data_IF_196972222118
#
_entry.id   IF_196972222118
#
_cell.length_a   1.000
_cell.length_b   1.000
_cell.length_c   1.000
_cell.angle_alpha   90.00
_cell.angle_beta   90.00
_cell.angle_gamma   90.00
#
_symmetry.space_group_name_H-M   'P 1'
#
loop_
_entity.id
_entity.type
_entity.pdbx_description
1 polymer ?
#
# COMPACT_ATOMS: atom_id res chain seq x y z
N UNK A 1 18.01 -16.73 27.67
CA UNK A 1 17.69 -17.25 25.96
C UNK A 1 17.62 -16.35 25.09
N UNK A 2 18.66 -15.77 23.89
CA UNK A 2 18.33 -14.63 23.24
C UNK A 2 17.48 -14.77 22.09
N UNK A 3 16.67 -13.75 21.98
CA UNK A 3 15.04 -13.82 21.48
C UNK A 3 15.84 -13.57 20.01
N UNK A 4 16.38 -14.73 19.01
CA UNK A 4 16.62 -14.33 17.32
C UNK A 4 15.72 -13.40 16.65
N UNK A 5 15.87 -12.19 16.35
CA UNK A 5 15.27 -11.25 16.06
C UNK A 5 15.45 -11.29 14.50
N UNK A 6 14.65 -11.20 14.05
CA UNK A 6 14.72 -12.38 12.39
C UNK A 6 14.57 -10.70 11.49
N UNK A 7 14.12 -9.76 12.08
CA UNK A 7 14.81 -8.24 11.72
C UNK A 7 15.80 -7.58 12.70
N UNK A 8 16.47 -6.58 11.96
CA UNK A 8 17.32 -5.66 12.35
C UNK A 8 16.74 -4.87 13.49
N UNK A 9 17.38 -3.98 14.21
CA UNK A 9 16.57 -3.44 15.34
C UNK A 9 16.41 -1.83 14.46
N UNK A 10 16.59 -1.26 13.20
CA UNK A 10 16.41 -0.61 12.33
C UNK A 10 14.84 -0.90 11.47
N UNK A 11 15.06 -2.07 10.90
CA UNK A 11 13.40 -2.66 10.50
C UNK A 11 12.69 -2.63 11.47
N UNK A 12 13.24 -3.01 12.76
CA UNK A 12 11.98 -2.88 13.38
C UNK A 12 10.66 -1.30 14.29
N UNK A 13 12.14 -1.04 14.72
CA UNK A 13 11.54 0.59 14.51
C UNK A 13 10.85 1.16 13.53
N UNK A 14 11.06 1.02 12.55
CA UNK A 14 10.66 1.44 10.94
C UNK A 14 8.92 0.88 10.84
N UNK A 15 9.03 -0.22 11.29
CA UNK A 15 7.47 -1.07 11.29
C UNK A 15 6.58 -0.41 13.11
N UNK A 16 7.55 -0.30 13.77
CA UNK A 16 7.11 0.17 15.08
C UNK A 16 6.17 1.63 15.12
N UNK A 17 7.43 2.36 14.34
CA UNK A 17 6.78 3.80 14.06
C UNK A 17 5.76 4.04 13.04
N UNK A 18 5.50 3.25 12.15
CA UNK A 18 4.70 3.12 11.09
C UNK A 18 3.23 2.73 11.86
N UNK A 19 3.00 1.86 12.84
CA UNK A 19 2.20 1.15 13.67
C UNK A 19 1.78 2.38 14.11
N UNK A 20 1.99 4.04 14.46
CA UNK A 20 1.62 5.25 14.99
C UNK A 20 1.11 5.92 13.84
N UNK A 21 1.81 6.14 12.88
CA UNK A 21 1.80 7.39 11.61
C UNK A 21 0.93 6.86 10.45
N UNK A 22 1.04 5.85 10.60
CA UNK A 22 0.14 5.16 8.87
C UNK A 22 -1.30 5.39 9.38
N UNK A 23 -2.26 5.12 7.98
CA UNK A 23 -3.34 4.99 7.90
C UNK A 23 -3.78 3.02 8.50
N UNK A 24 -4.99 3.87 9.02
CA UNK A 24 -5.51 2.45 10.32
C UNK A 24 -5.30 1.19 9.52
N UNK A 25 -5.36 0.46 8.23
CA UNK A 25 -4.90 -0.80 7.94
C UNK A 25 -3.70 -1.24 7.74
N UNK A 26 -2.92 -0.02 7.29
CA UNK A 26 -1.50 -0.28 6.83
C UNK A 26 -0.73 -0.10 8.37
N UNK A 27 -1.17 0.26 9.55
CA UNK A 27 -0.63 0.65 11.20
C UNK A 27 -0.49 -0.65 11.66
N UNK A 28 -2.25 -1.36 11.39
CA UNK A 28 -2.58 -2.79 11.59
C UNK A 28 -1.81 -3.77 11.46
N UNK A 29 -1.01 -3.53 9.99
CA UNK A 29 -0.15 -4.42 9.46
C UNK A 29 1.23 -4.03 10.12
N UNK A 30 1.67 -3.01 10.02
CA UNK A 30 2.80 -2.76 10.70
C UNK A 30 3.16 -3.07 12.06
N UNK A 31 2.16 -3.17 13.01
CA UNK A 31 1.80 -3.45 14.33
C UNK A 31 2.05 -5.16 14.75
N UNK A 32 1.47 -6.02 13.20
CA UNK A 32 1.42 -7.57 13.35
C UNK A 32 2.69 -7.85 12.77
N UNK A 33 3.28 -7.21 12.00
CA UNK A 33 4.57 -7.64 11.74
C UNK A 33 6.37 -7.10 12.76
N UNK A 34 5.44 -6.35 13.37
CA UNK A 34 6.63 -6.09 15.02
C UNK A 34 6.15 -7.01 15.72
N UNK A 35 5.19 -8.21 16.12
CA UNK A 35 4.68 -8.66 17.05
C UNK A 35 4.79 -10.13 16.60
N UNK A 36 5.25 -10.46 15.36
CA UNK A 36 5.39 -11.90 14.84
C UNK A 36 7.31 -12.57 16.04
N UNK A 37 6.59 -13.71 15.93
CA UNK A 37 7.93 -14.36 16.69
C UNK A 37 8.36 -15.68 15.99
N UNK A 38 8.15 -16.46 15.15
CA UNK A 38 8.82 -16.96 14.48
C UNK A 38 8.99 -16.79 13.30
N UNK A 39 9.99 -17.46 12.14
CA UNK A 39 10.52 -17.03 10.28
C UNK A 39 8.79 -17.01 10.03
N UNK A 40 8.37 -18.17 9.98
CA UNK A 40 7.37 -18.28 9.46
C UNK A 40 5.92 -17.00 9.53
N UNK A 41 5.69 -17.25 10.84
CA UNK A 41 4.74 -15.97 11.17
C UNK A 41 5.04 -14.45 10.77
N UNK A 42 6.37 -14.35 11.00
CA UNK A 42 7.26 -12.79 10.15
C UNK A 42 6.97 -12.84 9.01
N UNK A 43 6.85 -13.96 7.70
CA UNK A 43 6.72 -14.11 6.43
C UNK A 43 5.54 -14.02 5.94
N UNK A 44 4.55 -14.34 7.01
CA UNK A 44 3.12 -14.24 6.45
C UNK A 44 2.59 -12.53 6.81
N UNK A 45 3.20 -12.58 8.29
CA UNK A 45 3.03 -11.15 7.86
C UNK A 45 3.30 -10.06 7.48
N UNK A 46 4.58 -10.22 6.22
CA UNK A 46 5.09 -9.35 5.97
C UNK A 46 4.18 -9.53 4.15
N UNK A 47 3.79 -10.83 4.25
CA UNK A 47 3.09 -10.74 2.86
C UNK A 47 1.87 -10.35 2.83
N UNK A 48 1.06 -10.60 4.11
CA UNK A 48 0.02 -10.01 4.08
C UNK A 48 0.28 -8.77 4.45
N UNK A 49 0.82 -7.88 4.72
CA UNK A 49 1.10 -6.49 4.72
C UNK A 49 1.26 -5.82 3.52
N UNK A 50 2.34 -6.40 2.70
CA UNK A 50 1.96 -5.93 1.56
C UNK A 50 1.36 -5.97 0.55
N UNK A 51 0.28 -7.08 0.85
CA UNK A 51 -1.06 -6.77 -0.22
C UNK A 51 -2.14 -5.70 0.97
N UNK A 52 -1.57 -6.02 1.86
CA UNK A 52 -2.64 -4.31 2.66
C UNK A 52 -2.51 -3.22 2.30
N UNK A 53 -0.74 -3.17 1.86
CA UNK A 53 0.21 -1.87 1.64
C UNK A 53 -0.46 -1.81 -0.11
N UNK A 54 -0.45 -2.29 -0.46
CA UNK A 54 -1.00 -2.65 -2.27
C UNK A 54 -2.15 -1.92 -2.38
N UNK A 55 -3.22 -2.69 -1.43
CA UNK A 55 -4.79 -2.40 -1.89
C UNK A 55 -5.07 -0.91 -1.26
N UNK A 56 -4.50 -0.28 -0.32
CA UNK A 56 -4.54 0.81 0.29
C UNK A 56 -4.10 1.74 -0.80
N UNK A 57 -2.92 1.84 -1.62
CA UNK A 57 -2.15 2.48 -2.25
C UNK A 57 -3.23 2.53 -3.53
N UNK A 58 -3.89 1.29 -4.34
CA UNK A 58 -4.83 1.00 -5.06
C UNK A 58 -5.85 2.24 -4.91
N UNK A 59 -6.44 1.85 -3.34
CA UNK A 59 -7.98 2.77 -3.50
C UNK A 59 -7.32 3.96 -3.15
N UNK A 60 -6.52 4.40 -3.17
CA UNK A 60 -6.06 6.07 -2.65
C UNK A 60 -5.76 6.16 -4.47
N UNK A 61 -5.00 5.38 -4.96
CA UNK A 61 -4.78 5.99 -6.53
C UNK A 61 -5.92 5.61 -7.09
N UNK A 62 -7.00 5.43 -6.90
CA UNK A 62 -8.07 5.57 -7.59
C UNK A 62 -9.02 6.79 -7.51
N UNK A 63 -9.00 6.86 -6.14
CA UNK A 63 -9.40 8.34 -5.51
C UNK A 63 -9.09 9.32 -6.20
N UNK A 64 -7.27 9.51 -6.19
CA UNK A 64 -7.12 10.43 -7.11
C UNK A 64 -7.46 10.96 -8.53
N UNK A 65 -7.04 9.61 -8.61
CA UNK A 65 -7.85 9.46 -10.50
C UNK A 65 -9.39 9.71 -10.43
N UNK A 66 -10.35 9.41 -9.87
CA UNK A 66 -11.67 9.87 -9.87
C UNK A 66 -12.33 11.23 -9.72
N UNK A 67 -11.25 12.19 -8.85
CA UNK A 67 -11.19 13.76 -9.11
C UNK A 67 -10.44 14.33 -10.31
N UNK A 68 -10.31 13.73 -11.65
CA UNK A 68 -9.73 14.27 -13.02
C UNK A 68 -10.23 14.36 -14.11
N UNK A 69 -10.32 16.13 -14.24
CA UNK A 69 -11.29 16.54 -15.13
C UNK A 69 -10.83 16.18 -16.66
N UNK A 70 -9.64 15.67 -17.00
CA UNK A 70 -9.07 15.22 -17.81
C UNK A 70 -8.85 13.80 -18.12
N UNK A 71 -9.72 13.19 -17.50
CA UNK A 71 -10.10 11.86 -17.96
C UNK A 71 -10.42 11.51 -19.37
N UNK A 72 -10.13 11.56 -20.25
CA UNK A 72 -10.61 10.87 -21.53
C UNK A 72 -10.60 9.64 -21.70
N UNK A 73 -9.14 9.05 -21.40
CA UNK A 73 -9.04 7.41 -21.19
C UNK A 73 -9.77 6.98 -19.92
N UNK A 74 -10.36 6.36 -19.47
CA UNK A 74 -9.88 4.91 -18.29
C UNK A 74 -9.15 3.93 -19.14
N UNK A 75 -8.05 4.05 -17.64
CA UNK A 75 -7.50 2.99 -17.95
C UNK A 75 -8.59 1.57 -18.20
N UNK A 76 -8.16 0.47 -19.32
CA UNK A 76 -9.01 -0.36 -19.30
C UNK A 76 -8.92 -1.44 -17.72
N UNK A 77 -8.38 -1.08 -16.63
CA UNK A 77 -8.47 -1.72 -15.88
C UNK A 77 -9.54 -1.34 -14.81
N UNK A 78 -10.18 -0.12 -15.21
CA UNK A 78 -11.66 -0.25 -14.26
C UNK A 78 -12.58 -0.96 -14.87
N UNK A 79 -12.15 -1.59 -16.37
CA UNK A 79 -13.70 -3.18 -16.60
C UNK A 79 -13.12 -3.84 -15.90
N UNK A 80 -11.87 -4.10 -15.37
CA UNK A 80 -11.59 -5.45 -14.54
C UNK A 80 -11.99 -5.77 -12.81
N UNK A 81 -12.26 -4.37 -12.66
CA UNK A 81 -11.96 -4.45 -11.11
C UNK A 81 -13.38 -5.27 -10.19
N UNK A 82 -13.63 -6.13 -11.38
CA UNK A 82 -15.02 -7.14 -10.69
C UNK A 82 -14.37 -8.20 -10.04
N UNK A 83 -15.04 -8.70 -9.25
CA UNK A 83 -15.10 -10.63 -8.97
C UNK A 83 -13.76 -10.35 -7.87
N UNK A 84 -13.15 -11.64 -7.65
CA UNK A 84 -12.14 -11.73 -6.55
C UNK A 84 -10.91 -10.83 -7.49
N UNK A 85 -10.24 -10.26 -6.48
CA UNK A 85 -9.07 -9.33 -7.25
C UNK A 85 -7.79 -9.94 -6.03
N UNK A 86 -6.58 -10.15 -7.05
CA UNK A 86 -5.58 -10.60 -6.33
C UNK A 86 -4.34 -9.35 -6.34
N UNK A 87 -3.25 -9.68 -5.24
CA UNK A 87 -2.51 -8.79 -5.08
C UNK A 87 -1.72 -7.93 -6.66
N UNK A 88 -1.74 -8.70 -7.29
CA UNK A 88 -1.19 -7.92 -8.91
C UNK A 88 -2.10 -6.98 -9.41
N UNK A 89 -3.49 -7.36 -8.90
CA UNK A 89 -4.31 -6.09 -9.54
C UNK A 89 -3.96 -5.17 -8.93
N UNK A 90 -3.87 -4.94 -7.71
CA UNK A 90 -4.11 -3.78 -6.65
C UNK A 90 -2.12 -3.31 -7.61
N UNK A 91 -1.23 -3.93 -7.20
CA UNK A 91 -0.01 -3.06 -7.76
C UNK A 91 -0.16 -2.78 -9.23
N UNK A 92 -1.08 -3.72 -10.21
CA UNK A 92 -1.30 -2.85 -11.54
C UNK A 92 -2.29 -1.50 -11.72
N UNK A 93 -3.04 -1.32 -10.48
CA UNK A 93 -3.61 -0.09 -10.56
C UNK A 93 -2.36 1.21 -10.18
N UNK A 94 -1.88 0.68 -9.17
CA UNK A 94 -0.74 1.98 -8.71
C UNK A 94 0.09 2.35 -9.63
N UNK A 95 0.46 1.25 -10.63
CA UNK A 95 1.53 1.18 -11.75
C UNK A 95 0.97 2.09 -12.83
N UNK A 96 -0.11 1.40 -13.17
CA UNK A 96 -1.22 2.43 -14.52
C UNK A 96 -1.19 3.84 -13.90
N UNK A 97 -2.11 4.26 -12.61
CA UNK A 97 -2.27 5.59 -12.44
C UNK A 97 -1.39 6.26 -12.67
N UNK A 98 -0.26 6.01 -11.51
CA UNK A 98 1.33 6.55 -11.45
C UNK A 98 2.02 6.69 -13.09
N UNK A 99 1.55 6.07 -14.04
CA UNK A 99 2.28 6.33 -15.41
C UNK A 99 1.21 7.26 -16.23
N UNK A 100 0.15 7.58 -15.82
CA UNK A 100 -1.16 8.82 -16.56
C UNK A 100 -0.06 10.27 -15.97
N UNK A 101 0.35 11.21 -17.00
CA UNK A 101 0.58 12.26 -17.01
C UNK A 101 -0.79 13.21 -16.77
N UNK A 102 -1.11 13.73 -15.73
CA UNK A 102 -2.61 14.55 -15.81
C UNK A 102 -2.05 15.37 -14.65
N UNK A 103 -3.17 16.82 -14.98
CA UNK A 103 -2.87 18.06 -14.00
C UNK A 103 -3.83 17.65 -12.71
N UNK A 104 -3.11 17.29 -11.47
CA UNK A 104 -4.34 17.06 -10.66
C UNK A 104 -4.59 18.10 -9.63
N UNK A 105 -6.19 18.29 -9.66
CA UNK A 105 -6.67 19.40 -8.86
C UNK A 105 -5.88 20.06 -7.95
N UNK A 106 -5.40 19.16 -7.13
CA UNK A 106 -4.31 19.10 -5.78
C UNK A 106 -3.03 19.28 -6.12
N UNK A 107 -2.42 19.93 -7.07
CA UNK A 107 -1.44 20.13 -7.65
C UNK A 107 -0.90 21.37 -7.04
N UNK A 108 -1.60 22.37 -6.97
CA UNK A 108 -1.16 23.97 -6.75
C UNK A 108 -1.15 23.59 -5.27
N UNK A 109 -1.61 22.59 -4.52
CA UNK A 109 -0.95 22.76 -3.40
C UNK A 109 -0.22 21.79 -2.49
N UNK A 110 0.27 20.91 -3.79
CA UNK A 110 1.34 19.65 -3.81
C UNK A 110 2.70 20.44 -4.09
N UNK A 111 2.95 21.38 -3.96
CA UNK A 111 4.35 22.18 -4.16
C UNK A 111 4.99 21.88 -2.72
N UNK A 112 5.65 21.13 -3.06
CA UNK A 112 6.76 20.76 -1.81
C UNK A 112 8.09 21.56 -2.12
#
# INVERSE_FOLDING_TARGET
>A
MASETYMTGMETQFFERGSWIYPHPVAMSCSRITRSRTPETLLDALLKGAEILARYLASASLASYSVREDASDSPELFAKLNGPLSFGDFLTINQQVAKLACEHPAKPYLKA
#
